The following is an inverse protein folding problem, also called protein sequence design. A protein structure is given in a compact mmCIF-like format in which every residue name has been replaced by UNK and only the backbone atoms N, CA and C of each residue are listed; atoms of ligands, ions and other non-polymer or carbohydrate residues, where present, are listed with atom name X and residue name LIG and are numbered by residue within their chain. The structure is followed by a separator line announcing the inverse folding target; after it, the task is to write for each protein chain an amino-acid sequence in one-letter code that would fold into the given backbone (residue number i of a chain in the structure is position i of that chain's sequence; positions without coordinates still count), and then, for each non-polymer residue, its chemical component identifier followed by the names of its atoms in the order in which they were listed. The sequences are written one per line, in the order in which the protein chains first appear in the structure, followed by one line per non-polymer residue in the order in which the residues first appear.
data_IF_790318313661
#
_entry.id   IF_790318313661
#
_cell.length_a   1.000
_cell.length_b   1.000
_cell.length_c   1.000
_cell.angle_alpha   90.00
_cell.angle_beta   90.00
_cell.angle_gamma   90.00
#
_symmetry.space_group_name_H-M   'P 1'
#
loop_
_entity.id
_entity.type
_entity.pdbx_description
1 polymer ?
#
# COMPACT_ATOMS: atom_id res chain seq x y z
N UNK A 1 -18.73 13.06 12.29
CA UNK A 1 -17.42 13.24 11.73
C UNK A 1 -16.52 12.09 11.51
N UNK A 2 -16.19 12.15 9.59
CA UNK A 2 -15.61 11.35 9.22
C UNK A 2 -14.45 11.39 8.69
N UNK A 3 -14.09 10.02 9.97
CA UNK A 3 -12.32 10.28 10.34
C UNK A 3 -11.66 10.04 8.96
N UNK A 4 -11.13 11.30 8.07
CA UNK A 4 -10.81 10.58 6.83
C UNK A 4 -9.22 10.79 7.11
N UNK A 5 -8.73 9.57 6.07
CA UNK A 5 -7.24 9.29 6.37
C UNK A 5 -6.39 9.69 5.63
N UNK A 6 -5.26 10.53 5.39
CA UNK A 6 -4.28 10.80 4.67
C UNK A 6 -3.27 10.52 4.56
N UNK A 7 -2.76 9.26 3.33
CA UNK A 7 -1.88 8.39 3.04
C UNK A 7 -1.22 8.95 2.06
N UNK A 8 0.50 9.60 1.73
CA UNK A 8 1.42 9.92 1.24
C UNK A 8 2.69 9.24 0.53
N UNK A 9 2.29 8.75 -0.47
CA UNK A 9 3.36 7.50 -0.78
C UNK A 9 4.54 7.86 -1.24
N UNK A 10 5.66 7.31 -1.37
CA UNK A 10 6.98 7.92 -1.57
C UNK A 10 6.84 7.59 -3.59
N UNK A 11 7.26 8.80 -4.09
CA UNK A 11 7.33 9.21 -5.50
C UNK A 11 8.45 8.06 -5.78
N UNK A 12 8.01 6.96 -6.00
CA UNK A 12 9.73 5.95 -6.78
C UNK A 12 9.85 6.32 -8.37
N UNK A 13 10.65 7.06 -8.48
CA UNK A 13 11.19 6.76 -10.25
C UNK A 13 10.92 5.79 -11.06
N UNK A 14 9.72 5.34 -11.62
CA UNK A 14 9.70 4.48 -12.08
C UNK A 14 10.74 4.11 -13.10
N UNK A 15 11.25 2.32 -12.84
CA UNK A 15 12.38 2.84 -14.00
C UNK A 15 11.17 2.71 -15.65
N UNK A 16 11.76 3.32 -16.25
CA UNK A 16 11.87 3.33 -17.66
C UNK A 16 11.65 2.31 -18.08
N UNK A 17 11.02 1.37 -18.07
CA UNK A 17 11.18 -0.11 -18.66
C UNK A 17 10.58 0.50 -20.00
N UNK A 18 11.15 0.38 -21.17
CA UNK A 18 11.28 1.25 -22.40
C UNK A 18 9.08 0.65 -23.00
N UNK A 19 8.54 1.44 -23.80
CA UNK A 19 7.79 1.43 -24.41
C UNK A 19 7.09 -0.15 -24.74
N UNK A 20 5.97 -0.49 -24.01
CA UNK A 20 4.98 -1.43 -24.65
C UNK A 20 3.84 -0.48 -24.14
N UNK A 21 3.52 -0.03 -25.14
CA UNK A 21 2.20 0.23 -25.67
C UNK A 21 1.26 0.22 -24.40
N UNK A 22 0.55 1.67 -24.82
CA UNK A 22 -1.44 1.41 -24.41
C UNK A 22 -2.04 0.42 -24.19
N UNK A 23 -2.52 0.16 -23.50
CA UNK A 23 -3.95 -0.84 -23.44
C UNK A 23 -4.94 -0.20 -22.17
N UNK A 24 -5.36 0.39 -22.65
CA UNK A 24 -6.59 0.81 -21.56
C UNK A 24 -7.45 -0.20 -21.38
N UNK A 25 -7.86 -0.26 -19.84
CA UNK A 25 -9.05 -0.11 -19.41
C UNK A 25 -9.25 -1.62 -19.62
N UNK A 26 -9.81 -2.78 -18.12
CA UNK A 26 -11.28 -3.61 -18.06
C UNK A 26 -11.74 -3.17 -19.24
N UNK A 27 -11.84 -4.37 -20.00
CA UNK A 27 -12.67 -4.75 -21.24
C UNK A 27 -13.24 -6.03 -20.78
N UNK A 28 -14.68 -6.80 -21.07
CA UNK A 28 -14.86 -8.24 -21.43
C UNK A 28 -14.30 -9.24 -21.28
N UNK A 29 -14.63 -10.39 -20.15
CA UNK A 29 -15.85 -10.89 -20.05
C UNK A 29 -16.71 -11.49 -21.61
N UNK A 30 -16.07 -11.31 -22.34
CA UNK A 30 -16.75 -12.13 -23.69
C UNK A 30 -15.56 -12.83 -24.60
N UNK A 31 -15.81 -13.57 -25.51
CA UNK A 31 -15.17 -14.20 -26.42
C UNK A 31 -14.08 -15.49 -26.78
N UNK A 32 -13.84 -16.11 -25.60
CA UNK A 32 -13.24 -17.30 -25.78
C UNK A 32 -13.64 -18.39 -26.71
N UNK A 33 -15.28 -18.39 -27.46
CA UNK A 33 -15.50 -19.36 -27.48
C UNK A 33 -15.91 -19.29 -29.20
N UNK A 34 -15.25 -18.86 -29.93
CA UNK A 34 -15.80 -18.58 -31.48
C UNK A 34 -14.75 -19.07 -32.24
N UNK A 35 -13.43 -19.42 -32.64
CA UNK A 35 -12.49 -20.13 -32.77
C UNK A 35 -12.19 -21.40 -32.95
N UNK A 36 -13.04 -22.09 -32.13
CA UNK A 36 -12.72 -23.65 -31.69
C UNK A 36 -14.44 -24.48 -31.79
N UNK A 37 -15.69 -23.95 -32.49
CA UNK A 37 -16.39 -24.53 -32.55
C UNK A 37 -16.54 -25.70 -33.25
N UNK A 38 -15.73 -25.92 -34.06
CA UNK A 38 -15.76 -27.26 -34.58
C UNK A 38 -15.35 -28.43 -33.66
N UNK A 39 -13.98 -28.28 -32.60
CA UNK A 39 -13.69 -29.45 -31.70
C UNK A 39 -14.61 -29.40 -30.37
N UNK A 40 -15.39 -28.60 -30.47
CA UNK A 40 -16.77 -28.70 -29.12
C UNK A 40 -17.77 -30.18 -29.14
N UNK A 41 -17.60 -30.73 -30.75
CA UNK A 41 -18.61 -31.30 -30.99
C UNK A 41 -18.33 -32.98 -29.87
N UNK A 42 -17.13 -33.36 -29.72
CA UNK A 42 -16.81 -34.33 -29.24
C UNK A 42 -16.28 -34.46 -27.33
N UNK A 43 -16.04 -33.00 -27.00
CA UNK A 43 -15.32 -33.12 -25.73
C UNK A 43 -16.56 -32.35 -24.46
N UNK A 44 -17.56 -32.20 -24.92
CA UNK A 44 -18.60 -31.62 -24.30
C UNK A 44 -18.53 -32.11 -22.58
N UNK A 45 -18.27 -32.91 -21.85
CA UNK A 45 -18.24 -33.40 -20.93
C UNK A 45 -17.27 -33.10 -19.90
N UNK A 46 -16.00 -33.02 -20.65
CA UNK A 46 -14.90 -32.58 -20.36
C UNK A 46 -14.38 -30.77 -20.01
N UNK A 47 -14.54 -30.38 -21.10
CA UNK A 47 -14.82 -29.06 -20.67
C UNK A 47 -15.29 -28.21 -19.78
N UNK A 48 -16.19 -28.77 -19.56
CA UNK A 48 -17.18 -28.27 -18.76
C UNK A 48 -17.17 -28.87 -17.30
N UNK A 49 -16.29 -30.03 -16.98
CA UNK A 49 -15.96 -30.68 -15.89
C UNK A 49 -14.90 -29.62 -15.29
N UNK A 50 -13.76 -28.85 -16.38
CA UNK A 50 -12.58 -28.30 -16.16
C UNK A 50 -13.22 -27.22 -15.94
N UNK A 51 -14.31 -26.36 -16.75
CA UNK A 51 -14.67 -24.68 -16.38
C UNK A 51 -14.73 -25.13 -14.68
N UNK A 52 -15.74 -26.38 -14.45
CA UNK A 52 -16.59 -26.13 -13.11
C UNK A 52 -15.50 -26.49 -12.35
N UNK A 53 -14.52 -27.49 -12.37
CA UNK A 53 -13.48 -27.31 -11.54
C UNK A 53 -12.68 -26.60 -11.05
N UNK A 54 -12.47 -25.14 -12.72
CA UNK A 54 -11.40 -24.24 -12.34
C UNK A 54 -12.07 -23.04 -11.88
N UNK A 55 -13.70 -23.03 -11.58
CA UNK A 55 -14.64 -22.54 -11.10
C UNK A 55 -14.88 -22.48 -9.34
N UNK A 56 -15.01 -23.91 -9.08
CA UNK A 56 -14.94 -24.49 -7.98
C UNK A 56 -13.47 -24.13 -6.61
N UNK A 57 -12.61 -24.17 -7.62
CA UNK A 57 -11.22 -24.44 -7.00
C UNK A 57 -9.77 -23.25 -7.32
N UNK A 58 -10.64 -22.63 -8.27
CA UNK A 58 -9.90 -21.30 -9.06
C UNK A 58 -10.42 -19.78 -8.07
N UNK A 59 -11.56 -20.02 -7.98
CA UNK A 59 -12.25 -18.51 -7.61
C UNK A 59 -12.15 -18.37 -5.57
N UNK A 60 -11.85 -19.97 -5.21
CA UNK A 60 -11.49 -19.53 -3.44
C UNK A 60 -9.89 -19.20 -3.94
N UNK A 61 -9.32 -19.55 -4.63
CA UNK A 61 -7.78 -19.57 -4.19
C UNK A 61 -7.39 -17.78 -4.73
N UNK A 62 -8.43 -17.29 -5.96
CA UNK A 62 -8.43 -15.97 -5.99
C UNK A 62 -8.64 -15.03 -5.18
N UNK A 63 -10.15 -15.34 -4.60
CA UNK A 63 -11.00 -14.74 -3.21
C UNK A 63 -9.74 -14.74 -2.29
N UNK A 64 -8.90 -15.67 -1.88
CA UNK A 64 -7.66 -15.81 -0.79
C UNK A 64 -6.82 -15.26 -1.03
N UNK A 65 -6.12 -14.80 -2.25
CA UNK A 65 -5.46 -13.90 -2.77
C UNK A 65 -5.76 -12.69 -2.67
N UNK A 66 -6.63 -12.24 -2.52
CA UNK A 66 -7.18 -10.38 -2.53
C UNK A 66 -7.44 -10.59 -1.57
N UNK A 67 -7.96 -11.45 0.03
CA UNK A 67 -7.86 -11.01 1.23
C UNK A 67 -6.44 -10.69 1.68
N UNK A 68 -5.66 -11.81 1.77
CA UNK A 68 -4.41 -12.06 2.51
C UNK A 68 -3.63 -10.68 1.43
N UNK A 69 -4.02 -10.18 0.24
CA UNK A 69 -3.38 -9.08 -0.43
C UNK A 69 -3.82 -7.69 0.79
N UNK A 70 -5.13 -7.67 0.44
CA UNK A 70 -5.93 -6.71 1.79
C UNK A 70 -5.54 -6.73 2.75
N UNK A 71 -5.26 -7.87 3.62
CA UNK A 71 -5.04 -8.14 5.17
C UNK A 71 -3.29 -7.79 5.11
N UNK A 72 -2.83 -8.07 4.23
CA UNK A 72 -1.48 -7.56 4.06
C UNK A 72 -0.93 -5.88 3.77
N UNK A 73 -1.52 -5.64 3.13
CA UNK A 73 -2.20 -4.11 3.27
C UNK A 73 -2.91 -3.14 4.34
N UNK A 74 -3.53 -3.79 4.72
CA UNK A 74 -3.91 -3.36 6.02
C UNK A 74 -3.30 -3.19 7.42
N UNK A 75 -2.35 -4.69 7.66
CA UNK A 75 -0.81 -5.13 8.45
C UNK A 75 0.13 -3.49 8.56
N UNK A 76 0.51 -3.82 7.12
CA UNK A 76 1.61 -2.67 7.19
C UNK A 76 1.00 -1.21 7.64
N UNK A 77 0.03 -1.21 7.56
CA UNK A 77 -0.14 0.19 8.02
C UNK A 77 -0.37 0.21 9.46
N UNK A 78 0.82 0.25 10.41
CA UNK A 78 0.73 -0.16 12.31
C UNK A 78 1.06 1.12 12.06
N UNK A 79 -0.43 1.72 13.58
CA UNK A 79 -0.42 3.13 13.81
C UNK A 79 0.59 3.74 14.65
N UNK A 80 1.75 4.13 14.16
CA UNK A 80 2.90 4.62 14.68
C UNK A 80 2.65 5.77 15.66
N UNK A 81 1.68 6.37 15.78
CA UNK A 81 1.12 7.41 16.36
C UNK A 81 0.60 7.14 17.77
N UNK A 82 0.04 5.40 18.03
CA UNK A 82 -0.44 4.74 19.50
C UNK A 82 0.89 4.70 20.02
N UNK A 83 1.91 5.01 20.26
CA UNK A 83 3.05 5.54 21.22
C UNK A 83 3.44 6.22 21.64
N UNK A 84 3.85 6.34 22.98
CA UNK A 84 4.13 7.44 23.87
C UNK A 84 4.70 8.74 23.03
N UNK A 85 3.66 9.73 23.19
CA UNK A 85 4.46 11.16 22.27
C UNK A 85 5.40 11.85 22.67
N UNK A 86 6.19 10.91 23.66
CA UNK A 86 7.88 11.34 24.21
C UNK A 86 8.52 10.36 23.24
N UNK A 87 8.04 9.49 22.31
CA UNK A 87 8.67 8.64 21.56
C UNK A 87 9.90 9.68 20.80
N UNK A 88 11.38 9.16 21.04
CA UNK A 88 12.09 9.61 20.79
C UNK A 88 12.41 9.04 19.25
N UNK A 89 13.38 9.94 18.21
CA UNK A 89 13.71 9.23 17.17
C UNK A 89 14.55 8.17 17.03
N UNK A 90 15.19 7.52 18.27
CA UNK A 90 16.17 6.26 18.00
C UNK A 90 14.87 5.37 18.31
N UNK A 91 14.01 5.39 19.38
CA UNK A 91 12.44 4.60 19.27
C UNK A 91 11.76 4.46 18.41
N UNK A 92 11.70 5.06 17.47
CA UNK A 92 11.03 5.21 16.16
C UNK A 92 11.89 3.97 15.22
N UNK A 93 12.96 4.81 14.79
CA UNK A 93 13.84 3.50 14.15
C UNK A 93 13.59 2.57 14.31
N UNK A 94 13.83 2.18 15.95
CA UNK A 94 13.92 0.89 16.65
C UNK A 94 12.40 -0.42 16.13
N UNK A 95 11.28 0.72 16.51
CA UNK A 95 9.64 0.60 16.44
C UNK A 95 10.12 0.16 14.68
N UNK A 96 10.27 0.76 13.95
CA UNK A 96 10.07 0.83 12.45
C UNK A 96 10.69 -0.78 12.19
N UNK A 97 11.82 -0.78 12.65
CA UNK A 97 12.69 -1.76 11.63
C UNK A 97 12.44 -3.25 12.20
N UNK A 98 12.00 -2.78 13.75
CA UNK A 98 10.61 -4.39 14.10
C UNK A 98 9.53 -4.42 13.46
N UNK A 99 8.78 -3.54 13.14
CA UNK A 99 7.39 -3.52 11.88
C UNK A 99 8.41 -3.88 10.72
N UNK A 100 9.43 -3.83 10.07
CA UNK A 100 9.96 -4.33 8.72
C UNK A 100 10.14 -5.91 8.67
N UNK A 101 10.65 -6.07 9.89
CA UNK A 101 11.56 -7.69 9.96
C UNK A 101 9.99 -8.23 9.79
N UNK A 102 8.85 -8.17 11.11
CA UNK A 102 7.84 -8.69 10.68
C UNK A 102 7.01 -8.93 9.67
N UNK A 103 7.48 -8.23 8.92
CA UNK A 103 6.38 -8.25 7.59
C UNK A 103 7.65 -8.66 6.14
N UNK A 104 8.67 -9.15 6.53
CA UNK A 104 9.45 -9.94 5.74
C UNK A 104 10.38 -8.48 4.76
N UNK A 105 10.67 -7.64 5.39
CA UNK A 105 11.30 -6.93 5.08
C UNK A 105 11.25 -5.42 4.15
N UNK A 106 9.27 -5.67 3.71
CA UNK A 106 8.97 -4.86 2.76
C UNK A 106 9.14 -3.85 3.08
N UNK A 107 8.76 -2.43 2.08
CA UNK A 107 8.35 -1.03 2.62
C UNK A 107 7.35 -0.88 3.41
N UNK A 108 7.47 -0.17 4.71
CA UNK A 108 6.49 0.19 5.68
C UNK A 108 6.03 1.91 5.59
N UNK A 109 4.68 2.28 5.77
CA UNK A 109 4.56 3.67 5.83
C UNK A 109 4.69 4.03 7.37
N UNK A 110 5.42 5.34 7.57
CA UNK A 110 5.53 6.06 8.75
C UNK A 110 4.54 6.56 9.21
N UNK A 111 4.31 6.64 10.15
CA UNK A 111 2.96 7.34 10.17
C UNK A 111 3.04 8.26 12.07
N UNK A 112 2.43 9.24 11.63
CA UNK A 112 2.10 10.32 13.06
C UNK A 112 0.78 10.88 12.90
N UNK A 113 0.47 11.74 14.12
CA UNK A 113 -0.96 12.61 14.21
C UNK A 113 -0.61 13.56 14.59
N UNK A 114 -0.99 14.75 13.32
CA UNK A 114 -1.80 15.95 13.49
C UNK A 114 -1.80 16.48 14.82
N UNK A 115 -2.80 16.31 16.14
CA UNK A 115 -2.81 17.10 16.56
C UNK A 115 -2.24 17.02 18.37
N UNK A 116 -0.99 15.90 17.79
CA UNK A 116 0.47 15.69 18.36
C UNK A 116 0.41 14.74 20.10
N UNK A 117 -0.92 14.30 19.75
CA UNK A 117 -1.01 13.16 21.07
C UNK A 117 0.00 11.95 21.21
N UNK A 118 0.14 11.57 20.41
CA UNK A 118 1.14 10.51 20.95
C UNK A 118 2.55 9.98 19.41
N UNK A 119 3.33 8.96 19.42
CA UNK A 119 4.04 9.06 18.68
C UNK A 119 5.31 9.72 18.49
N UNK A 120 5.91 10.31 17.18
CA UNK A 120 7.11 10.65 17.05
C UNK A 120 6.66 12.18 16.39
N UNK A 121 6.88 13.28 17.32
CA UNK A 121 6.00 14.41 16.24
C UNK A 121 6.48 15.10 15.39
N UNK A 122 5.67 15.73 14.55
CA UNK A 122 6.51 15.96 13.45
C UNK A 122 8.06 17.39 13.61
N UNK A 123 7.02 17.78 14.44
CA UNK A 123 8.52 19.10 15.55
C UNK A 123 9.74 18.32 16.07
N UNK A 124 9.40 17.00 16.28
CA UNK A 124 10.47 16.24 17.70
C UNK A 124 11.41 15.25 16.46
N UNK A 125 11.08 15.85 15.42
CA UNK A 125 12.17 14.86 14.27
C UNK A 125 11.46 13.94 13.51
N UNK A 126 10.72 13.83 13.60
CA UNK A 126 9.91 12.44 12.81
C UNK A 126 10.38 13.02 11.28
N UNK A 127 10.82 14.14 10.72
CA UNK A 127 10.97 14.10 9.23
C UNK A 127 12.18 13.63 8.92
N UNK A 128 12.93 14.06 10.21
CA UNK A 128 14.47 13.39 10.28
C UNK A 128 14.50 12.02 10.13
N UNK A 129 13.64 11.09 11.02
CA UNK A 129 13.88 10.11 10.86
C UNK A 129 13.33 9.60 9.66
N UNK A 130 12.20 10.05 8.28
CA UNK A 130 11.86 9.77 7.47
C UNK A 130 12.56 9.90 6.32
N UNK A 131 13.51 11.15 6.54
CA UNK A 131 14.77 11.32 5.87
C UNK A 131 15.50 9.99 5.43
N UNK A 132 16.00 9.52 6.93
CA UNK A 132 17.00 8.67 7.22
C UNK A 132 16.57 6.98 6.48
N UNK A 133 15.11 6.80 6.33
CA UNK A 133 14.31 5.57 6.06
C UNK A 133 14.39 5.93 4.31
N UNK A 134 14.09 6.63 3.93
CA UNK A 134 14.11 7.54 2.96
C UNK A 134 15.05 6.94 2.11
N UNK A 135 16.32 7.66 2.32
CA UNK A 135 17.81 7.05 1.82
C UNK A 135 18.17 6.21 1.93
N UNK A 136 17.44 5.22 2.91
CA UNK A 136 18.46 3.52 3.12
C UNK A 136 17.19 3.02 2.18
N UNK A 137 16.17 3.42 1.19
CA UNK A 137 15.37 2.80 0.27
C UNK A 137 14.13 1.98 0.85
N UNK A 138 13.54 2.17 2.86
CA UNK A 138 13.40 0.97 3.54
C UNK A 138 11.57 1.96 3.37
N UNK A 139 11.71 3.28 3.36
CA UNK A 139 10.19 4.16 3.59
C UNK A 139 9.96 3.75 2.39
N UNK A 140 8.34 3.50 2.09
CA UNK A 140 7.61 3.55 1.88
C UNK A 140 5.79 4.86 1.47
N UNK A 141 6.33 5.34 2.29
CA UNK A 141 5.15 6.50 2.68
C UNK A 141 5.20 6.86 3.99
N UNK A 142 4.48 8.19 3.94
CA UNK A 142 3.82 8.51 4.77
C UNK A 142 2.39 8.81 4.92
N UNK A 143 2.01 8.31 6.70
CA UNK A 143 0.41 8.67 6.70
C UNK A 143 0.31 9.55 7.97
N UNK A 144 -0.56 10.15 7.67
CA UNK A 144 -1.27 11.59 8.71
C UNK A 144 -2.37 11.22 9.18
N UNK A 145 -2.62 11.04 10.43
CA UNK A 145 -3.81 11.28 11.37
C UNK A 145 -4.04 12.53 12.37
N UNK A 146 -5.38 12.65 12.03
CA UNK A 146 -6.53 13.00 10.92
C UNK A 146 -6.54 14.38 10.51
N UNK A 147 -7.40 13.88 9.37
CA UNK A 147 -7.95 15.03 8.07
C UNK A 147 -8.26 16.74 8.61
N UNK A 148 -9.29 15.73 9.84
CA UNK A 148 -9.88 17.13 10.56
C UNK A 148 -9.15 17.96 11.17
N UNK A 149 -8.04 17.76 12.10
CA UNK A 149 -7.07 18.28 12.90
C UNK A 149 -6.12 19.38 12.36
N UNK A 150 -5.82 18.44 10.91
CA UNK A 150 -5.20 18.83 9.76
C UNK A 150 -5.55 19.80 9.15
N UNK A 151 -7.45 20.14 8.97
CA UNK A 151 -7.72 21.57 8.26
C UNK A 151 -7.40 22.33 9.19
N UNK A 152 -7.65 22.35 10.66
CA UNK A 152 -7.53 23.68 11.48
C UNK A 152 -5.50 24.26 11.22
N UNK A 153 -4.64 23.09 10.93
CA UNK A 153 -3.04 23.34 11.14
C UNK A 153 -3.02 23.72 8.95
N UNK A 154 -4.30 23.79 8.62
CA UNK A 154 -3.70 24.18 6.79
C UNK A 154 -2.95 23.21 6.08
N UNK A 155 -3.17 21.93 6.47
CA UNK A 155 -2.17 20.84 5.82
C UNK A 155 -0.60 21.32 5.77
N UNK A 156 0.21 21.88 6.75
CA UNK A 156 1.16 22.21 7.23
C UNK A 156 2.12 20.96 6.65
N UNK A 157 1.62 19.85 7.69
CA UNK A 157 2.78 18.66 7.58
C UNK A 157 2.49 17.54 6.30
N UNK A 158 1.05 17.43 5.79
CA UNK A 158 1.37 16.84 4.21
C UNK A 158 1.61 17.36 3.55
N UNK A 159 1.48 18.99 2.94
CA UNK A 159 2.77 19.39 2.18
C UNK A 159 4.27 19.15 2.91
N UNK A 160 4.48 19.14 3.53
CA UNK A 160 6.06 19.01 3.58
C UNK A 160 6.62 16.99 4.30
N UNK A 161 5.48 16.55 4.14
CA UNK A 161 5.30 15.11 3.56
C UNK A 161 5.38 14.74 2.45
N UNK A 162 4.88 15.54 1.67
CA UNK A 162 4.81 15.64 0.20
C UNK A 162 6.09 16.23 -0.40
N UNK A 163 6.56 17.45 0.08
CA UNK A 163 7.95 17.89 -0.39
C UNK A 163 9.53 17.03 0.04
N UNK A 164 9.08 15.98 0.92
CA UNK A 164 10.25 15.18 1.72
C UNK A 164 10.22 13.89 0.93
N UNK A 165 8.94 13.40 0.20
CA UNK A 165 9.04 12.34 -0.59
C UNK A 165 8.85 12.85 -2.10
N UNK A 166 9.09 13.70 -2.47
CA UNK A 166 9.33 14.31 -3.91
C UNK A 166 11.10 14.59 -4.22
N UNK A 167 11.43 14.75 -3.03
CA UNK A 167 13.36 14.67 -3.21
C UNK A 167 13.80 13.57 -3.84
N UNK A 168 13.90 13.62 -5.06
CA UNK A 168 15.07 12.36 -5.57
C UNK A 168 16.24 12.10 -4.81
N UNK A 169 16.71 11.02 -4.15
CA UNK A 169 18.07 10.21 -3.49
C UNK A 169 18.89 9.46 -4.28
#
# INVERSE_FOLDING_TARGET
MTIQKIVIHVNKPQPLLGQQHSSNRFAEVAGGTTAECAAVCCCFPIGLVNLLVLAVYGVPAGLYRKALKKKRRRKMLKKFYAYDKETTVSQFMTYFETQRSNYGGGSILASFISDGSGGLLPQNGFFTACSRLKSQGKLGGIFVWSADDSKALGFKYEKQSQALLAVPH
#
